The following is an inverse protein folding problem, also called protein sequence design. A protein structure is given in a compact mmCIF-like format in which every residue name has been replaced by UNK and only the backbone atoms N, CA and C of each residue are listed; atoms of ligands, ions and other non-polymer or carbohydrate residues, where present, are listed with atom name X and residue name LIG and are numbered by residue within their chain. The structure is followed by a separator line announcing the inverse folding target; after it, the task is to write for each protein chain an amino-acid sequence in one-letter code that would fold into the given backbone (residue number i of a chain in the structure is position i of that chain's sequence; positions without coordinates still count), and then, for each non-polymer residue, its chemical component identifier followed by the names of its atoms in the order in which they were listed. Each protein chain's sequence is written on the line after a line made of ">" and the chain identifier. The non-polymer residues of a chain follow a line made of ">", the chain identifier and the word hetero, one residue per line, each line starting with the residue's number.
data_IF_892815312771
#
_entry.id   IF_892815312771
#
_cell.length_a   1.000
_cell.length_b   1.000
_cell.length_c   1.000
_cell.angle_alpha   90.00
_cell.angle_beta   90.00
_cell.angle_gamma   90.00
#
_symmetry.space_group_name_H-M   'P 1'
#
loop_
_entity.id
_entity.type
_entity.pdbx_description
1 polymer ?
#
# COMPACT_ATOMS: atom_id res chain seq x y z
N UNK A 1 -43.89 44.68 -57.32
CA UNK A 1 -44.42 43.61 -56.23
C UNK A 1 -43.33 42.78 -55.80
N UNK A 2 -42.71 43.18 -55.15
CA UNK A 2 -41.38 42.32 -54.56
C UNK A 2 -41.91 41.79 -53.39
N UNK A 3 -41.83 40.34 -53.11
CA UNK A 3 -41.81 39.92 -51.88
C UNK A 3 -40.24 39.78 -50.94
N UNK A 4 -40.03 40.06 -49.97
CA UNK A 4 -39.40 40.08 -49.13
C UNK A 4 -39.37 38.45 -48.28
N UNK A 5 -38.39 37.98 -47.98
CA UNK A 5 -38.43 36.30 -47.45
C UNK A 5 -37.98 36.93 -45.95
N UNK A 6 -38.11 36.86 -45.24
CA UNK A 6 -37.97 36.58 -44.03
C UNK A 6 -37.32 35.22 -43.47
N UNK A 7 -35.63 34.97 -43.62
CA UNK A 7 -35.06 34.44 -43.10
C UNK A 7 -35.61 34.16 -41.33
N UNK A 8 -36.08 33.29 -40.66
CA UNK A 8 -36.12 33.05 -39.15
C UNK A 8 -34.64 31.98 -38.91
N UNK A 9 -33.75 32.37 -37.97
CA UNK A 9 -32.36 31.55 -37.83
C UNK A 9 -32.84 30.98 -36.41
N UNK A 10 -32.90 29.63 -36.22
CA UNK A 10 -33.22 29.47 -35.11
C UNK A 10 -32.10 28.76 -34.84
N UNK A 11 -31.48 29.91 -33.30
CA UNK A 11 -30.51 29.53 -32.42
C UNK A 11 -30.91 27.81 -31.78
N UNK A 12 -30.26 26.84 -31.68
CA UNK A 12 -30.10 25.69 -30.79
C UNK A 12 -29.15 26.23 -29.85
N UNK A 13 -29.78 26.24 -28.33
CA UNK A 13 -29.19 26.34 -27.13
C UNK A 13 -28.35 25.30 -26.76
N UNK A 14 -27.18 24.61 -26.99
CA UNK A 14 -26.97 23.20 -26.15
C UNK A 14 -26.56 23.69 -24.79
N UNK A 15 -27.78 23.17 -23.92
CA UNK A 15 -27.00 23.73 -22.35
C UNK A 15 -26.47 22.31 -22.17
N UNK A 16 -24.77 22.42 -21.52
CA UNK A 16 -24.36 21.35 -21.47
C UNK A 16 -24.74 21.22 -19.67
N UNK A 17 -24.62 20.29 -19.67
CA UNK A 17 -25.22 19.77 -18.13
C UNK A 17 -24.11 19.13 -17.09
N UNK A 18 -23.31 19.96 -16.77
CA UNK A 18 -22.63 19.48 -15.84
C UNK A 18 -22.77 18.98 -14.39
N UNK A 19 -22.39 17.24 -14.92
CA UNK A 19 -22.63 16.83 -14.15
C UNK A 19 -21.39 16.83 -12.50
N UNK A 20 -21.78 17.03 -11.82
CA UNK A 20 -20.48 17.49 -10.76
C UNK A 20 -21.09 16.08 -10.08
N UNK A 21 -20.11 15.24 -10.18
CA UNK A 21 -19.71 13.81 -9.48
C UNK A 21 -19.52 14.06 -7.77
N UNK A 22 -20.54 14.57 -6.97
CA UNK A 22 -20.10 14.58 -5.79
C UNK A 22 -19.61 13.32 -5.06
N UNK A 23 -18.44 13.20 -5.21
CA UNK A 23 -17.89 12.16 -4.11
C UNK A 23 -18.38 12.31 -2.99
N UNK A 24 -18.94 11.25 -2.28
CA UNK A 24 -20.21 11.35 -1.12
C UNK A 24 -18.38 10.96 -0.49
N UNK A 25 -18.02 11.29 0.65
CA UNK A 25 -17.12 11.35 1.48
C UNK A 25 -17.54 9.28 1.95
N UNK A 26 -16.76 8.33 1.84
CA UNK A 26 -17.06 7.44 2.15
C UNK A 26 -16.53 7.29 3.40
N UNK A 27 -17.35 6.48 4.61
CA UNK A 27 -16.44 6.88 6.02
C UNK A 27 -15.77 5.59 5.57
N UNK A 28 -14.51 5.90 5.38
CA UNK A 28 -13.52 5.06 5.69
C UNK A 28 -13.51 3.61 6.62
N UNK A 29 -12.97 2.48 6.09
CA UNK A 29 -12.86 1.63 7.21
C UNK A 29 -11.42 1.18 7.80
N UNK A 30 -10.98 1.32 9.23
CA UNK A 30 -9.73 0.92 9.86
C UNK A 30 -9.82 -0.77 9.50
N UNK A 31 -8.53 -0.98 9.36
CA UNK A 31 -8.17 -2.80 9.70
C UNK A 31 -6.84 -2.32 10.45
N UNK A 32 -6.50 -3.42 11.72
CA UNK A 32 -5.76 -2.78 12.48
C UNK A 32 -5.25 -4.90 12.64
N UNK A 33 -3.95 -4.42 12.12
CA UNK A 33 -2.90 -6.24 12.50
C UNK A 33 -1.82 -5.86 12.91
N UNK A 34 -1.63 -6.96 14.05
CA UNK A 34 -0.06 -6.67 14.79
C UNK A 34 0.33 -8.08 15.10
N UNK A 35 1.20 -8.36 15.43
CA UNK A 35 2.70 -9.23 15.24
C UNK A 35 3.68 -9.30 16.23
N UNK A 36 4.68 -10.24 16.41
CA UNK A 36 5.37 -10.12 17.51
C UNK A 36 6.32 -9.60 16.62
N UNK A 37 7.77 -9.20 16.90
CA UNK A 37 9.27 -9.56 16.40
C UNK A 37 8.99 -10.29 15.15
N UNK A 38 9.32 -9.77 14.32
CA UNK A 38 9.51 -10.39 12.42
C UNK A 38 10.62 -11.72 13.37
N UNK A 39 10.39 -13.02 12.08
CA UNK A 39 11.63 -14.22 12.07
C UNK A 39 12.79 -13.41 11.15
N UNK A 40 13.73 -14.15 11.06
CA UNK A 40 15.16 -13.69 9.91
C UNK A 40 14.26 -14.22 8.97
N UNK A 41 14.36 -13.72 7.87
CA UNK A 41 13.80 -13.57 6.62
C UNK A 41 14.73 -14.93 5.92
N UNK A 42 14.16 -15.16 4.91
CA UNK A 42 15.00 -15.62 3.95
C UNK A 42 15.60 -14.87 3.16
N UNK A 43 17.04 -14.66 3.01
CA UNK A 43 18.00 -13.63 2.30
C UNK A 43 18.56 -14.53 0.88
N UNK A 44 18.22 -13.66 -0.05
CA UNK A 44 18.49 -14.30 -1.36
C UNK A 44 19.51 -12.92 -1.91
N UNK A 45 20.74 -13.51 -1.99
CA UNK A 45 21.90 -12.34 -2.21
C UNK A 45 21.95 -12.34 -3.71
N UNK A 46 22.17 -11.39 -4.59
CA UNK A 46 22.43 -10.89 -6.21
C UNK A 46 22.26 -9.98 -6.36
N UNK A 47 23.47 -10.28 -7.31
CA UNK A 47 24.26 -9.34 -7.71
C UNK A 47 25.84 -9.52 -7.22
N UNK A 48 26.47 -8.57 -6.43
CA UNK A 48 27.77 -8.57 -5.97
C UNK A 48 27.33 -8.68 -4.71
N UNK A 49 28.88 -9.98 -4.08
CA UNK A 49 28.48 -10.96 -2.26
C UNK A 49 28.16 -8.95 -1.67
N UNK A 50 27.63 -10.01 -0.60
CA UNK A 50 26.91 -9.19 0.51
C UNK A 50 25.91 -8.35 0.27
N UNK A 51 25.18 -7.06 0.86
CA UNK A 51 24.20 -6.24 1.12
C UNK A 51 24.50 -5.58 -0.60
N UNK A 52 23.62 -5.72 -1.65
CA UNK A 52 23.39 -5.20 -2.93
C UNK A 52 22.21 -4.66 -3.55
N UNK A 53 22.26 -4.19 -4.59
CA UNK A 53 20.71 -4.00 -5.47
C UNK A 53 20.55 -4.82 -6.09
N UNK A 54 19.29 -5.40 -5.81
CA UNK A 54 18.54 -6.50 -6.43
C UNK A 54 18.37 -7.31 -4.99
N UNK A 55 18.81 -7.66 -3.91
CA UNK A 55 18.85 -8.48 -2.70
C UNK A 55 17.49 -8.60 -2.03
N UNK A 56 16.83 -9.55 -2.02
CA UNK A 56 15.83 -10.11 -1.49
C UNK A 56 15.62 -10.61 0.15
N UNK A 57 14.60 -10.03 0.58
CA UNK A 57 14.02 -10.84 1.50
C UNK A 57 12.98 -10.83 2.19
N UNK A 58 12.27 -12.33 2.58
CA UNK A 58 11.00 -12.90 1.69
C UNK A 58 11.03 -13.88 3.19
N UNK A 59 9.26 -13.42 3.79
CA UNK A 59 8.96 -13.77 5.00
C UNK A 59 7.84 -14.61 4.87
N UNK A 60 7.20 -15.60 5.27
CA UNK A 60 5.89 -16.08 5.80
C UNK A 60 5.97 -16.51 7.36
N UNK A 61 4.50 -15.36 7.83
CA UNK A 61 4.57 -15.56 9.32
C UNK A 61 3.18 -14.83 9.54
N UNK A 62 2.66 -15.55 10.82
CA UNK A 62 1.16 -15.20 11.18
C UNK A 62 1.45 -13.82 11.86
N UNK A 63 -0.21 -13.28 12.37
CA UNK A 63 0.05 -12.12 12.78
C UNK A 63 -1.72 -11.95 13.37
N UNK A 64 -2.20 -11.15 14.22
CA UNK A 64 -3.61 -10.96 14.99
C UNK A 64 -3.93 -9.93 14.38
N UNK A 65 -5.39 -10.16 13.41
CA UNK A 65 -6.17 -9.46 13.17
C UNK A 65 -7.23 -8.88 13.71
N UNK A 66 -8.84 -8.43 13.60
CA UNK A 66 -9.60 -7.87 14.07
C UNK A 66 -9.98 -9.27 15.13
N UNK A 67 -10.98 -8.80 16.12
CA UNK A 67 -11.61 -10.22 16.73
C UNK A 67 -10.85 -11.16 16.74
N UNK A 68 -9.18 -11.10 17.13
CA UNK A 68 -7.86 -12.30 17.36
C UNK A 68 -8.25 -13.26 16.10
N UNK A 69 -8.73 -12.60 14.83
CA UNK A 69 -8.34 -13.65 13.47
C UNK A 69 -7.06 -13.46 13.15
N UNK A 70 -6.66 -15.18 13.44
CA UNK A 70 -4.83 -15.07 12.29
C UNK A 70 -4.95 -14.73 11.34
N UNK A 71 -3.67 -14.04 10.93
CA UNK A 71 -3.73 -13.33 9.81
C UNK A 71 -2.21 -13.83 9.63
N UNK A 72 -2.40 -14.38 8.09
CA UNK A 72 -0.82 -14.87 7.65
C UNK A 72 -0.32 -13.54 6.44
N UNK A 73 1.01 -13.60 6.79
CA UNK A 73 1.96 -12.17 6.70
C UNK A 73 2.42 -12.56 5.61
N UNK A 74 2.49 -12.64 4.32
CA UNK A 74 3.32 -12.97 3.05
C UNK A 74 4.29 -11.71 2.82
N UNK A 75 5.48 -11.57 2.89
CA UNK A 75 6.15 -10.15 3.00
C UNK A 75 7.41 -10.53 1.75
N UNK A 76 7.32 -9.94 0.91
CA UNK A 76 8.45 -9.42 0.19
C UNK A 76 9.56 -8.20 0.16
N UNK A 77 10.86 -7.84 0.48
CA UNK A 77 11.44 -6.49 0.18
C UNK A 77 12.52 -6.91 -0.97
N UNK A 78 12.76 -5.97 -1.80
CA UNK A 78 13.56 -6.02 -2.97
C UNK A 78 14.41 -4.50 -2.76
N UNK A 79 16.28 -4.54 -2.07
CA UNK A 79 16.93 -3.35 -2.08
C UNK A 79 16.83 -2.96 -3.59
N UNK A 80 16.74 -1.48 -3.58
CA UNK A 80 16.44 -0.63 -4.55
C UNK A 80 17.47 0.32 -4.82
N UNK A 81 18.21 0.47 -3.99
CA UNK A 81 19.12 1.49 -3.60
C UNK A 81 20.32 1.21 -2.41
N UNK A 82 21.22 1.13 -2.70
CA UNK A 82 22.11 1.80 -1.40
C UNK A 82 22.68 2.91 -1.41
N UNK A 83 23.14 3.20 -0.02
CA UNK A 83 23.64 4.87 0.31
C UNK A 83 22.87 5.61 -0.01
N UNK A 84 21.12 5.72 0.15
CA UNK A 84 20.11 6.03 -0.16
C UNK A 84 19.23 6.47 0.97
N UNK A 85 18.67 7.63 0.84
CA UNK A 85 19.10 8.77 0.60
C UNK A 85 20.70 9.19 1.28
N UNK A 86 21.01 8.83 2.18
CA UNK A 86 22.56 8.75 2.89
C UNK A 86 23.64 7.52 3.15
N UNK A 87 24.65 7.66 3.33
CA UNK A 87 25.29 6.55 3.80
C UNK A 87 24.91 5.66 5.08
N UNK A 88 24.76 4.24 5.03
CA UNK A 88 24.30 3.32 5.56
C UNK A 88 22.44 2.86 5.36
N UNK A 89 22.06 3.66 4.83
CA UNK A 89 20.88 3.76 4.69
C UNK A 89 20.55 2.83 3.04
N UNK A 90 19.54 1.92 2.98
CA UNK A 90 18.46 1.27 1.98
C UNK A 90 17.14 1.39 1.49
N UNK A 91 17.36 1.87 0.13
CA UNK A 91 15.97 1.67 -0.23
C UNK A 91 15.67 0.73 -0.77
N UNK A 92 14.24 0.11 -0.39
CA UNK A 92 13.66 -1.45 -0.51
C UNK A 92 12.29 -0.75 -0.56
N UNK A 93 11.73 -1.69 -1.82
CA UNK A 93 10.50 -2.13 -2.82
C UNK A 93 10.18 -3.24 -1.87
N UNK A 94 9.03 -2.77 -1.15
CA UNK A 94 8.08 -4.06 -0.21
C UNK A 94 6.76 -4.32 -1.30
N UNK A 95 6.85 -5.70 -1.22
CA UNK A 95 5.16 -5.93 -1.51
C UNK A 95 4.79 -7.17 -0.78
N UNK A 96 3.56 -6.94 -0.20
CA UNK A 96 2.66 -7.67 0.92
C UNK A 96 1.13 -8.17 0.70
N UNK A 97 1.28 -9.44 1.26
CA UNK A 97 -0.10 -10.07 1.14
C UNK A 97 -0.57 -10.24 2.81
N UNK A 98 -1.80 -9.89 3.21
CA UNK A 98 -2.31 -10.08 4.57
C UNK A 98 -3.89 -10.67 4.14
N UNK A 99 -3.75 -12.66 4.59
CA UNK A 99 -4.58 -13.37 4.29
C UNK A 99 -5.58 -13.42 5.69
N UNK A 100 -6.32 -13.15 5.95
CA UNK A 100 -7.67 -13.27 6.64
C UNK A 100 -8.36 -14.51 6.88
N UNK A 101 -7.69 -15.56 6.21
CA UNK A 101 -8.59 -16.57 5.93
C UNK A 101 -9.84 -16.76 4.90
N UNK A 102 -10.05 -17.91 4.36
CA UNK A 102 -11.16 -18.24 3.12
C UNK A 102 -10.12 -17.19 2.06
N UNK A 103 -11.07 -16.60 1.16
CA UNK A 103 -10.88 -15.50 0.24
C UNK A 103 -9.97 -14.10 0.47
N UNK A 104 -10.02 -13.63 1.89
CA UNK A 104 -9.93 -12.63 2.23
C UNK A 104 -8.81 -11.94 2.27
N UNK A 105 -8.24 -11.54 1.86
CA UNK A 105 -7.01 -10.34 1.52
C UNK A 105 -6.71 -9.24 1.35
N UNK A 106 -5.83 -8.07 1.95
CA UNK A 106 -5.50 -6.93 1.37
C UNK A 106 -3.86 -6.92 0.97
N UNK A 107 -3.89 -6.56 0.35
CA UNK A 107 -2.55 -5.90 0.00
C UNK A 107 -1.41 -5.01 -0.71
N UNK A 108 -0.47 -4.49 0.07
CA UNK A 108 0.22 -3.30 0.09
C UNK A 108 1.31 -3.49 -0.67
N UNK A 109 2.10 -2.22 -1.55
CA UNK A 109 2.93 -2.08 -1.93
C UNK A 109 3.52 -0.86 -1.75
N UNK A 110 4.74 -0.44 -1.57
CA UNK A 110 5.09 0.61 -1.60
C UNK A 110 7.21 0.51 -0.83
N UNK A 111 7.40 2.11 -0.98
CA UNK A 111 8.98 2.37 -1.12
C UNK A 111 9.46 2.27 1.09
N UNK A 112 10.33 2.07 1.63
CA UNK A 112 10.63 2.43 2.59
C UNK A 112 12.37 2.24 2.58
N UNK A 113 12.41 3.30 3.50
CA UNK A 113 13.87 3.29 3.74
C UNK A 113 14.44 2.58 5.20
N UNK A 114 15.59 1.91 4.79
CA UNK A 114 16.21 0.63 5.82
C UNK A 114 17.62 0.86 6.45
N UNK A 115 17.86 0.76 7.82
CA UNK A 115 19.16 0.28 7.90
C UNK A 115 20.37 -0.19 6.86
N UNK A 116 21.43 -0.06 6.64
CA UNK A 116 21.93 -1.01 5.46
C UNK A 116 22.43 -2.75 5.92
N UNK A 117 22.54 -2.22 7.69
CA UNK A 117 23.08 -3.91 8.26
C UNK A 117 21.50 -4.38 9.25
N UNK A 118 20.45 -3.50 8.84
CA UNK A 118 19.17 -4.39 9.46
C UNK A 118 18.13 -5.25 8.17
N UNK A 119 17.45 -6.17 9.09
CA UNK A 119 16.33 -6.87 8.19
C UNK A 119 15.32 -5.72 7.58
N UNK A 120 14.79 -4.92 9.08
CA UNK A 120 13.62 -4.29 9.13
C UNK A 120 13.81 -2.92 9.49
N UNK A 121 12.67 -2.14 10.00
CA UNK A 121 12.73 -0.72 10.15
C UNK A 121 13.52 -0.78 11.73
N UNK A 122 14.15 0.40 12.10
CA UNK A 122 14.40 0.78 13.54
C UNK A 122 13.29 1.09 14.98
N UNK A 123 13.22 0.41 15.69
CA UNK A 123 12.06 0.51 16.66
C UNK A 123 11.62 1.81 16.57
N UNK A 124 10.60 1.80 16.91
CA UNK A 124 9.73 3.60 16.75
C UNK A 124 10.07 4.02 15.75
N UNK A 125 10.07 3.76 14.83
CA UNK A 125 9.97 3.83 13.19
C UNK A 125 8.68 3.56 12.62
N UNK A 126 8.22 4.23 11.62
CA UNK A 126 6.62 3.88 11.21
C UNK A 126 6.94 4.22 9.47
N UNK A 127 6.37 3.36 8.13
CA UNK A 127 6.54 3.75 7.01
C UNK A 127 4.90 3.62 6.34
N UNK A 128 4.46 4.28 5.62
CA UNK A 128 3.30 4.01 4.69
C UNK A 128 3.69 3.68 3.46
N UNK A 129 2.35 3.13 3.43
CA UNK A 129 2.62 1.91 1.77
C UNK A 129 0.78 2.26 1.15
N UNK A 130 1.00 2.24 0.00
CA UNK A 130 -0.03 2.08 -0.59
C UNK A 130 -1.02 0.75 -0.71
N UNK A 131 -2.06 0.50 -0.28
CA UNK A 131 -3.13 -0.30 -0.40
C UNK A 131 -3.47 -0.84 -2.17
N UNK A 132 -3.17 -1.81 -2.64
CA UNK A 132 -2.83 -1.82 -3.91
C UNK A 132 -4.24 -2.36 -4.84
N UNK A 133 -4.89 -3.31 -3.84
CA UNK A 133 -6.21 -4.01 -3.79
C UNK A 133 -6.34 -5.02 -2.83
N UNK A 134 -7.16 -5.53 -2.87
CA UNK A 134 -7.98 -7.08 -1.71
C UNK A 134 -8.62 -7.84 -2.27
N UNK A 135 -8.57 -8.91 -2.37
CA UNK A 135 -9.97 -10.16 -2.42
C UNK A 135 -10.91 -10.30 -1.42
N UNK A 136 -11.77 -11.10 -1.54
CA UNK A 136 -12.99 -11.36 -0.71
C UNK A 136 -13.76 -10.33 -0.08
N UNK A 137 -13.75 -10.23 1.45
CA UNK A 137 -14.87 -8.74 1.71
C UNK A 137 -14.15 -7.93 1.68
N UNK A 138 -12.97 -7.75 0.93
CA UNK A 138 -11.82 -6.59 0.70
C UNK A 138 -11.60 -6.17 -0.72
N UNK A 139 -11.97 -6.74 -1.43
CA UNK A 139 -12.29 -6.51 -2.84
C UNK A 139 -12.42 -5.15 -2.95
N UNK A 140 -11.79 -4.91 -4.20
CA UNK A 140 -11.39 -3.25 -5.00
C UNK A 140 -11.27 -2.38 -3.56
N UNK A 141 -10.49 -2.83 -2.39
CA UNK A 141 -9.77 -2.18 -1.54
C UNK A 141 -8.92 -0.59 -1.78
N UNK A 142 -8.69 0.09 -1.64
CA UNK A 142 -7.90 1.52 -2.01
C UNK A 142 -7.53 1.79 -0.46
N UNK A 143 -6.88 3.18 -0.92
CA UNK A 143 -5.93 3.67 0.81
C UNK A 143 -4.80 3.65 0.93
N UNK A 144 -4.02 3.54 2.39
CA UNK A 144 -2.91 3.68 2.37
C UNK A 144 -2.94 2.68 4.11
N UNK A 145 -1.54 2.03 4.22
CA UNK A 145 -0.95 1.02 5.57
C UNK A 145 -0.39 1.98 6.31
N UNK A 146 -0.08 2.07 7.30
CA UNK A 146 0.97 2.34 8.52
C UNK A 146 1.60 1.42 9.06
N UNK A 147 2.52 0.79 8.90
CA UNK A 147 3.36 0.28 9.17
C UNK A 147 4.44 0.23 10.56
N UNK A 148 4.14 0.51 11.64
CA UNK A 148 4.97 0.75 12.99
C UNK A 148 5.64 -0.37 13.63
N UNK A 149 6.90 0.01 13.58
CA UNK A 149 7.97 -1.22 14.43
C UNK A 149 7.68 -0.68 15.97
N UNK A 150 7.27 -1.08 16.67
CA UNK A 150 6.93 -0.36 18.12
C UNK A 150 7.99 -0.30 19.34
N UNK A 151 8.47 0.05 19.86
CA UNK A 151 9.15 0.29 21.50
C UNK A 151 9.92 -1.07 21.81
N UNK A 152 8.72 -1.81 21.74
CA UNK A 152 9.02 -3.38 22.35
C UNK A 152 9.03 -4.47 21.35
N UNK A 153 9.37 -3.89 20.12
CA UNK A 153 9.88 -5.02 19.27
C UNK A 153 8.68 -5.68 18.50
N UNK A 154 7.11 -5.40 18.59
CA UNK A 154 5.74 -5.80 18.21
C UNK A 154 5.45 -5.24 16.66
N UNK A 155 4.77 -5.11 16.17
CA UNK A 155 4.52 -4.66 15.15
C UNK A 155 3.26 -4.09 14.70
N UNK A 156 2.71 -3.18 14.47
CA UNK A 156 1.30 -2.32 14.24
C UNK A 156 1.11 -2.49 13.00
N UNK A 157 0.52 -2.82 11.76
CA UNK A 157 0.05 -2.88 10.66
C UNK A 157 -1.52 -1.80 10.94
N UNK A 158 -2.06 -0.25 10.61
CA UNK A 158 -2.55 0.18 10.62
C UNK A 158 -3.36 0.73 9.18
N UNK A 159 -4.61 -0.55 8.64
CA UNK A 159 -4.97 -0.24 7.33
C UNK A 159 -6.16 0.76 7.40
N UNK A 160 -5.95 1.55 6.11
CA UNK A 160 -7.35 2.96 6.47
C UNK A 160 -7.76 2.49 5.06
N UNK A 161 -8.70 2.19 4.56
CA UNK A 161 -9.40 1.56 3.59
C UNK A 161 -10.83 2.75 3.08
N UNK A 162 -10.65 3.52 2.26
CA UNK A 162 -11.28 4.54 1.44
C UNK A 162 -12.50 3.64 1.29
#
# INVERSE_FOLDING_TARGET
>A
MRLHATSLVAALAVAASLSIVSCAGGSGTTVVVTHPAVPKPTYVDKGDEGPSVGDERLWSFPGTGPGDTVVTIDWIMTTTGEDTPEKGVESRISSAVFSFGGSDTLLLQGVGLYPGDGATLKPSATVARAIVGGTGKYEGATGWVESTHNADDTWTHTFHID
#
